data_IF_116743656548
#
_entry.id   IF_116743656548
#
_cell.length_a   1.000
_cell.length_b   1.000
_cell.length_c   1.000
_cell.angle_alpha   90.00
_cell.angle_beta   90.00
_cell.angle_gamma   90.00
#
_symmetry.space_group_name_H-M   'P 1'
#
loop_
_entity.id
_entity.type
_entity.pdbx_description
1 polymer ?
#
# COMPACT_ATOMS: atom_id res chain seq x y z
N UNK A 1 -15.53 -11.39 -12.27
CA UNK A 1 -15.30 -11.20 -11.90
C UNK A 1 -14.88 -11.64 -11.33
N UNK A 2 -14.18 -11.83 -10.89
CA UNK A 2 -14.27 -11.99 -10.50
C UNK A 2 -13.71 -12.01 -8.91
N UNK A 3 -12.86 -11.24 -9.66
CA UNK A 3 -12.34 -11.28 -7.97
C UNK A 3 -13.10 -10.66 -7.07
N UNK A 4 -12.49 -10.96 -6.79
CA UNK A 4 -13.19 -11.16 -5.43
C UNK A 4 -13.99 -9.21 -4.86
N UNK A 5 -13.89 -8.99 -6.01
CA UNK A 5 -14.80 -7.62 -5.87
C UNK A 5 -14.15 -6.04 -5.28
N UNK A 6 -13.63 -6.69 -3.95
CA UNK A 6 -13.43 -5.23 -3.12
C UNK A 6 -11.74 -5.64 -3.22
N UNK A 7 -11.06 -4.50 -3.26
CA UNK A 7 -9.71 -4.49 -3.03
C UNK A 7 -9.56 -3.69 -1.56
N UNK A 8 -8.75 -4.36 -0.40
CA UNK A 8 -8.24 -3.78 1.04
C UNK A 8 -6.98 -3.03 0.80
N UNK A 9 -7.46 -1.89 0.81
CA UNK A 9 -6.50 -0.61 0.84
C UNK A 9 -5.46 -1.11 2.33
N UNK A 10 -6.35 -0.84 3.38
CA UNK A 10 -5.31 -1.42 4.73
C UNK A 10 -4.53 -2.37 4.08
N UNK A 11 -4.68 -3.75 3.58
CA UNK A 11 -4.03 -4.31 3.41
C UNK A 11 -2.53 -4.05 2.06
N UNK A 12 -3.12 -3.48 1.20
CA UNK A 12 -2.21 -2.91 0.14
C UNK A 12 -1.56 -1.99 0.60
N UNK A 13 -1.53 -1.71 1.75
CA UNK A 13 -1.10 -0.44 1.88
C UNK A 13 0.39 -0.93 3.31
N UNK A 14 -0.29 -2.11 3.98
CA UNK A 14 0.54 -3.10 4.71
C UNK A 14 1.50 -3.47 3.58
N UNK A 15 1.62 -4.05 2.12
CA UNK A 15 2.19 -4.39 1.47
C UNK A 15 3.13 -3.53 0.64
N UNK A 16 2.85 -2.09 0.29
CA UNK A 16 3.55 -1.36 0.34
C UNK A 16 4.45 -1.01 1.14
N UNK A 17 4.16 -0.69 2.61
CA UNK A 17 5.06 -0.26 3.62
C UNK A 17 5.81 -1.70 3.32
N UNK A 18 6.08 -2.62 3.36
CA UNK A 18 6.49 -3.94 3.59
C UNK A 18 7.81 -3.86 2.20
N UNK A 19 7.08 -3.60 1.17
CA UNK A 19 7.98 -3.52 0.18
C UNK A 19 9.35 -1.97 -0.42
N UNK A 20 8.40 -1.18 0.52
CA UNK A 20 9.05 0.34 0.09
C UNK A 20 10.34 0.01 1.62
N UNK A 21 10.06 -0.55 2.58
CA UNK A 21 11.05 -0.71 3.64
C UNK A 21 11.85 -1.53 3.32
N UNK A 22 11.61 -2.51 2.59
CA UNK A 22 12.65 -3.83 2.74
C UNK A 22 12.46 -4.76 3.57
N UNK A 23 11.41 -4.56 4.77
CA UNK A 23 11.52 -5.91 5.56
C UNK A 23 10.42 -5.58 6.71
N UNK A 24 9.79 -6.98 6.76
CA UNK A 24 8.19 -6.93 7.79
C UNK A 24 8.81 -6.25 9.16
N UNK A 25 9.71 -6.39 9.47
CA UNK A 25 9.81 -5.74 10.99
C UNK A 25 10.02 -4.42 11.11
N UNK A 26 10.56 -3.68 9.48
CA UNK A 26 10.62 -2.16 9.55
C UNK A 26 9.31 -1.58 9.49
N UNK A 27 8.94 -2.52 8.72
CA UNK A 27 6.85 -2.03 8.33
C UNK A 27 6.40 -2.12 9.31
N UNK A 28 6.68 -2.96 10.24
CA UNK A 28 6.12 -2.97 11.69
C UNK A 28 5.91 -1.89 12.23
N UNK A 29 7.58 -1.08 12.44
CA UNK A 29 7.67 -0.40 13.58
C UNK A 29 6.90 0.87 12.43
N UNK A 30 7.58 1.22 11.46
CA UNK A 30 6.42 2.19 10.75
C UNK A 30 4.89 2.51 11.12
N UNK A 31 4.38 1.05 10.79
CA UNK A 31 3.08 1.42 10.83
C UNK A 31 2.53 0.56 12.11
N UNK A 32 3.20 0.84 13.49
CA UNK A 32 2.95 0.32 14.71
C UNK A 32 1.82 -0.68 15.09
N UNK A 33 2.30 -2.09 14.31
CA UNK A 33 1.16 -3.12 14.17
C UNK A 33 2.68 -4.35 14.22
N UNK A 34 1.94 -5.54 15.04
CA UNK A 34 2.68 -6.69 15.09
C UNK A 34 3.19 -6.82 13.33
N UNK A 35 4.73 -7.44 13.67
CA UNK A 35 4.90 -8.30 12.07
C UNK A 35 3.81 -9.45 11.81
N UNK A 36 3.43 -10.03 13.16
CA UNK A 36 2.32 -10.99 13.02
C UNK A 36 1.42 -10.52 12.20
N UNK A 37 0.79 -9.57 12.52
CA UNK A 37 -0.33 -8.86 12.28
C UNK A 37 -0.04 -8.42 10.21
N UNK A 38 1.21 -8.33 9.80
CA UNK A 38 1.42 -7.43 8.63
C UNK A 38 1.64 -8.76 8.18
N UNK A 39 2.16 -10.11 8.38
CA UNK A 39 2.34 -11.49 7.71
C UNK A 39 1.09 -11.97 6.95
N UNK A 40 -0.69 -11.99 8.14
CA UNK A 40 -1.84 -12.27 8.13
C UNK A 40 -2.28 -12.04 7.31
N UNK A 41 -2.09 -10.18 7.37
CA UNK A 41 -2.71 -9.31 5.88
C UNK A 41 -2.18 -9.43 4.73
N UNK A 42 -0.78 -9.81 4.71
CA UNK A 42 -0.31 -9.90 3.41
C UNK A 42 -0.70 -11.26 2.56
N UNK A 43 -1.03 -12.08 3.70
CA UNK A 43 -1.66 -13.70 3.08
C UNK A 43 -2.78 -13.47 2.66
N UNK A 44 -3.77 -12.48 3.87
CA UNK A 44 -4.85 -12.19 3.27
C UNK A 44 -4.94 -11.43 1.55
N UNK A 45 -4.42 -10.51 1.48
CA UNK A 45 -3.74 -9.72 0.06
C UNK A 45 -3.64 -10.93 -1.20
N UNK A 46 -2.70 -11.51 -0.82
CA UNK A 46 -2.00 -12.65 -1.33
C UNK A 46 -3.36 -13.76 -2.22
N UNK A 47 -4.00 -13.94 -1.12
CA UNK A 47 -5.44 -14.99 -1.52
C UNK A 47 -6.22 -14.40 -2.13
N UNK A 48 -6.81 -12.92 -1.67
CA UNK A 48 -7.81 -11.96 -2.74
C UNK A 48 -7.05 -11.26 -3.59
N UNK A 49 -5.87 -11.35 -4.08
CA UNK A 49 -6.05 -11.07 -5.60
C UNK A 49 -5.28 -12.24 -6.37
N UNK A 50 -5.04 -13.80 -5.51
CA UNK A 50 -4.21 -14.86 -6.45
C UNK A 50 -2.91 -14.56 -6.63
N UNK A 51 -2.51 -13.92 -6.26
CA UNK A 51 -0.76 -13.73 -6.66
C UNK A 51 0.07 -13.49 -5.37
N UNK A 52 0.91 -14.53 -5.60
CA UNK A 52 2.30 -14.09 -4.35
C UNK A 52 2.61 -13.03 -4.52
N UNK A 53 2.92 -12.12 -3.51
CA UNK A 53 3.86 -11.21 -3.43
C UNK A 53 5.56 -10.82 -3.36
N UNK A 54 5.65 -12.19 -2.65
CA UNK A 54 6.86 -12.04 -1.61
C UNK A 54 7.42 -13.25 -1.80
N UNK A 55 8.80 -13.72 -2.01
CA UNK A 55 9.14 -14.82 -1.59
C UNK A 55 10.61 -14.97 -1.04
N UNK A 56 10.65 -15.76 -0.47
CA UNK A 56 12.25 -15.49 0.70
C UNK A 56 12.84 -16.09 -0.41
N UNK A 57 14.11 -15.22 -0.41
CA UNK A 57 15.74 -14.90 -0.50
C UNK A 57 16.22 -14.64 0.45
N UNK A 58 17.23 -15.90 0.42
CA UNK A 58 18.40 -15.39 1.58
C UNK A 58 18.02 -15.27 3.39
N UNK A 59 17.74 -13.95 3.65
CA UNK A 59 17.49 -13.96 4.76
C UNK A 59 16.38 -12.83 5.13
N UNK A 60 15.81 -12.44 4.06
CA UNK A 60 14.98 -11.25 3.58
C UNK A 60 13.51 -12.12 2.59
N UNK A 61 13.22 -11.01 2.19
CA UNK A 61 12.00 -11.30 1.48
C UNK A 61 12.18 -10.58 0.23
N UNK A 62 11.82 -10.30 -0.94
CA UNK A 62 12.16 -10.12 -2.28
C UNK A 62 10.75 -10.35 -3.15
N UNK A 63 10.41 -9.53 -3.64
CA UNK A 63 9.19 -9.62 -4.59
C UNK A 63 9.03 -10.58 -5.57
N UNK A 64 8.19 -10.94 -5.87
CA UNK A 64 7.72 -11.66 -6.92
C UNK A 64 7.25 -10.53 -8.42
N UNK A 65 7.07 -11.38 -9.56
CA UNK A 65 7.05 -10.48 -10.51
C UNK A 65 6.07 -10.17 -10.42
N UNK A 66 4.79 -10.58 -10.40
CA UNK A 66 3.87 -10.56 -9.82
C UNK A 66 3.31 -9.43 -8.40
N UNK A 67 4.82 -9.50 -7.66
CA UNK A 67 4.30 -8.05 -6.61
C UNK A 67 4.84 -7.08 -7.16
N UNK A 68 5.87 -7.17 -7.70
CA UNK A 68 6.54 -5.73 -8.35
C UNK A 68 5.46 -5.21 -9.26
N UNK A 69 4.54 -5.77 -9.98
CA UNK A 69 3.66 -5.33 -10.71
C UNK A 69 2.63 -4.83 -9.99
N UNK A 70 1.84 -5.60 -8.85
CA UNK A 70 0.95 -4.49 -7.46
C UNK A 70 2.18 -3.34 -7.60
N UNK A 71 2.88 -3.50 -6.83
CA UNK A 71 4.02 -2.29 -6.40
C UNK A 71 4.24 -0.92 -6.75
N UNK A 72 4.29 -1.56 -8.74
CA UNK A 72 3.55 -0.07 -9.03
C UNK A 72 2.38 0.63 -9.29
N UNK A 73 1.29 -0.37 -9.10
CA UNK A 73 0.17 0.32 -8.95
C UNK A 73 -0.07 1.00 -7.35
N UNK A 74 0.42 -0.11 -6.61
CA UNK A 74 0.16 0.78 -4.84
C UNK A 74 1.01 2.04 -5.07
N UNK A 75 2.13 2.26 -5.54
CA UNK A 75 2.44 3.41 -5.52
C UNK A 75 1.93 4.14 -6.38
N UNK A 76 1.31 3.92 -7.03
CA UNK A 76 0.22 5.03 -8.01
C UNK A 76 -1.10 5.67 -7.22
N UNK A 77 -1.69 4.26 -6.54
CA UNK A 77 -2.38 4.75 -5.35
C UNK A 77 -2.45 5.36 -4.56
N UNK A 78 -1.24 4.97 -3.68
CA UNK A 78 -0.98 6.30 -2.36
C UNK A 78 -0.29 7.31 -2.33
N UNK A 79 0.25 7.57 -3.91
CA UNK A 79 1.26 8.54 -4.50
C UNK A 79 -0.28 9.94 -4.61
N UNK A 80 -1.29 9.07 -5.71
CA UNK A 80 -2.04 9.80 -5.62
C UNK A 80 -3.20 10.51 -3.96
N UNK A 81 -3.25 9.52 -3.35
CA UNK A 81 -3.55 9.76 -1.80
C UNK A 81 -2.63 11.15 -1.49
N UNK A 82 -1.48 10.83 -1.13
CA UNK A 82 -0.62 11.67 -0.74
C UNK A 82 -0.99 13.66 -1.70
N UNK A 83 -1.01 13.35 -3.18
CA UNK A 83 -1.45 14.38 -3.83
C UNK A 83 -2.69 15.00 -2.86
N UNK A 84 -3.78 14.03 -2.84
CA UNK A 84 -5.19 14.26 -2.78
C UNK A 84 -5.07 15.44 -1.45
N UNK A 85 -3.91 14.75 -0.43
CA UNK A 85 -4.20 15.03 1.09
C UNK A 85 -3.38 16.77 0.99
N UNK A 86 -2.27 16.33 0.22
CA UNK A 86 -1.82 17.90 -0.23
C UNK A 86 -2.46 18.84 -0.72
N UNK A 87 -3.37 18.70 -1.94
CA UNK A 87 -4.50 19.71 -1.86
C UNK A 87 -5.07 19.82 -1.21
N UNK A 88 -5.82 18.95 -0.45
CA UNK A 88 -6.86 19.36 0.18
C UNK A 88 -5.94 20.51 1.72
N UNK A 89 -5.15 19.70 2.37
CA UNK A 89 -4.88 20.94 2.96
C UNK A 89 -3.97 22.08 2.54
N UNK A 90 -4.20 22.28 1.16
CA UNK A 90 -3.10 23.72 1.17
C UNK A 90 -4.40 24.67 0.48
N UNK A 91 -5.84 23.70 -0.14
CA UNK A 91 -7.02 24.72 -0.14
C UNK A 91 -7.65 24.89 1.39
N UNK A 92 -7.10 24.26 2.12
CA UNK A 92 -8.37 24.48 3.57
C UNK A 92 -7.14 25.67 4.33
N UNK A 93 -5.71 25.42 4.01
CA UNK A 93 -4.66 26.44 4.99
C UNK A 93 -4.95 27.41 4.02
N UNK A 94 -4.91 28.11 2.85
CA UNK A 94 -5.45 29.17 1.78
C UNK A 94 -6.77 29.45 1.74
N UNK A 95 -7.50 28.89 2.24
CA UNK A 95 -9.06 28.75 2.20
C UNK A 95 -9.12 29.14 0.94
N UNK A 96 -8.56 28.86 0.10
CA UNK A 96 -9.11 28.59 -1.10
C UNK A 96 -9.26 28.29 -2.22
N UNK A 97 -9.40 27.96 -2.73
CA UNK A 97 -9.25 28.00 -3.31
C UNK A 97 -10.10 27.55 -3.95
N UNK A 98 -9.65 27.33 -4.57
CA UNK A 98 -11.24 26.94 -4.69
C UNK A 98 -11.33 25.77 -5.75
N UNK A 99 -10.84 25.59 -5.52
CA UNK A 99 -10.96 24.68 -5.94
C UNK A 99 -11.57 24.46 -6.42
N UNK A 100 -12.17 24.52 -6.41
CA UNK A 100 -12.65 23.78 -6.41
C UNK A 100 -12.82 23.40 -6.89
N UNK A 101 -12.65 22.87 -7.17
CA UNK A 101 -12.35 23.13 -7.64
C UNK A 101 -12.91 22.36 -8.30
N UNK A 102 -12.89 22.04 -8.23
CA UNK A 102 -12.93 21.80 -8.16
C UNK A 102 -12.60 21.71 -8.91
N UNK A 103 -12.85 22.06 -8.74
CA UNK A 103 -12.38 21.65 -8.81
C UNK A 103 -13.38 21.51 -8.58
#
# INVERSE_FOLDING_TARGET
MTVAGTLNFKHLRYFWAVARSGSIARASGQLHVTPQSISGQLAELEGSLGVELFRRAGRGLELTEGGRGILGYADEIFGLELELLGAVRGAGGRAAAPYRVGI
#
